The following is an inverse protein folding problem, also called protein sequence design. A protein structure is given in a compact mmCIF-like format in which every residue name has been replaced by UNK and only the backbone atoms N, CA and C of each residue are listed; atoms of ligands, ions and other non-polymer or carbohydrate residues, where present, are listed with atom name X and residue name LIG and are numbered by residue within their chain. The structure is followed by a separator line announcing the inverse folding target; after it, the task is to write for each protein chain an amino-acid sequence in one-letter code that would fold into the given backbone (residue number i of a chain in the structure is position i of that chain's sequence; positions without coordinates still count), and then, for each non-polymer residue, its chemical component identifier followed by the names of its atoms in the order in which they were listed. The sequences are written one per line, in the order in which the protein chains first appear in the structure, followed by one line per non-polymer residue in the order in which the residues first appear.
data_IF_653036776333
#
_entry.id   IF_653036776333
#
_cell.length_a   1.000
_cell.length_b   1.000
_cell.length_c   1.000
_cell.angle_alpha   90.00
_cell.angle_beta   90.00
_cell.angle_gamma   90.00
#
_symmetry.space_group_name_H-M   'P 1'
#
loop_
_entity.id
_entity.type
_entity.pdbx_description
1 polymer ?
#
# COMPACT_ATOMS: atom_id res chain seq x y z
N UNK A 1 -14.19 -3.29 4.86
CA UNK A 1 -14.82 -2.05 4.28
C UNK A 1 -14.47 -0.56 4.62
N UNK A 2 -14.87 0.28 3.52
CA UNK A 2 -14.58 1.72 4.32
C UNK A 2 -15.54 2.77 2.93
N UNK A 3 -16.37 3.60 3.46
CA UNK A 3 -17.10 4.22 2.67
C UNK A 3 -16.12 5.55 2.01
N UNK A 4 -16.82 6.21 1.29
CA UNK A 4 -16.48 7.03 0.26
C UNK A 4 -17.87 8.49 0.51
N UNK A 5 -17.85 9.65 0.67
CA UNK A 5 -16.82 10.40 0.43
C UNK A 5 -15.81 10.52 2.37
N UNK A 6 -16.27 9.71 3.15
CA UNK A 6 -15.55 10.30 4.57
C UNK A 6 -14.51 9.25 5.21
N UNK A 7 -14.48 7.89 4.33
CA UNK A 7 -13.64 6.82 4.52
C UNK A 7 -13.97 6.09 6.42
N UNK A 8 -15.39 6.49 6.11
CA UNK A 8 -15.97 6.06 7.64
C UNK A 8 -15.95 4.19 7.87
N UNK A 9 -16.21 3.24 8.74
CA UNK A 9 -16.71 2.46 8.68
C UNK A 9 -17.98 2.30 8.54
N UNK A 10 -18.94 1.24 7.50
CA UNK A 10 -20.32 1.50 7.07
C UNK A 10 -20.93 0.79 8.66
N UNK A 11 -22.38 1.73 8.95
CA UNK A 11 -23.01 1.32 9.95
C UNK A 11 -23.93 -0.03 9.18
N UNK A 12 -24.27 -0.84 10.23
CA UNK A 12 -24.70 -1.81 10.28
C UNK A 12 -25.97 -1.41 9.77
N UNK A 13 -26.98 -2.43 8.78
CA UNK A 13 -27.68 -2.11 7.76
C UNK A 13 -27.54 -1.33 7.16
N UNK A 14 -26.83 -0.32 7.06
CA UNK A 14 -26.36 0.62 5.35
C UNK A 14 -26.34 -0.41 4.12
N UNK A 15 -26.61 0.19 2.93
CA UNK A 15 -25.77 -0.36 1.97
C UNK A 15 -25.51 0.73 1.09
N UNK A 16 -24.19 0.13 0.39
CA UNK A 16 -23.58 1.62 -0.57
C UNK A 16 -24.18 1.20 -2.21
N UNK A 17 -24.45 2.81 -2.87
CA UNK A 17 -24.36 2.28 -4.31
C UNK A 17 -23.82 1.67 -5.45
N UNK A 18 -22.31 1.51 -5.02
CA UNK A 18 -21.64 0.67 -5.34
C UNK A 18 -20.76 0.43 -4.42
N UNK A 19 -19.96 -0.89 -4.91
CA UNK A 19 -18.69 -1.98 -4.05
C UNK A 19 -17.61 -1.77 -5.02
N UNK A 20 -16.28 -1.38 -4.41
CA UNK A 20 -14.95 -1.34 -5.36
C UNK A 20 -14.16 -2.35 -4.16
N UNK A 21 -13.88 -3.48 -5.19
CA UNK A 21 -13.10 -4.43 -4.54
C UNK A 21 -11.70 -3.61 -5.23
N UNK A 22 -10.44 -3.49 -4.39
CA UNK A 22 -9.58 -3.19 -4.95
C UNK A 22 -8.24 -4.01 -5.45
N UNK A 23 -8.02 -4.83 -6.72
CA UNK A 23 -7.24 -5.82 -6.45
C UNK A 23 -5.91 -5.47 -7.32
N UNK A 24 -5.93 -4.47 -7.76
CA UNK A 24 -4.19 -3.63 -8.12
C UNK A 24 -3.60 -2.98 -6.77
N UNK A 25 -2.02 -2.83 -6.67
CA UNK A 25 -1.90 -1.78 -6.31
C UNK A 25 -0.40 -1.35 -7.40
N UNK A 26 -0.31 0.16 -6.97
CA UNK A 26 0.51 1.45 -7.66
C UNK A 26 1.49 1.90 -6.98
N UNK A 27 1.57 1.50 -5.41
CA UNK A 27 2.87 2.12 -4.58
C UNK A 27 3.90 0.96 -5.04
N UNK A 28 5.13 2.13 -4.80
CA UNK A 28 6.63 1.52 -4.95
C UNK A 28 6.95 0.11 -4.16
N UNK A 29 7.38 -0.92 -4.29
CA UNK A 29 7.04 -1.84 -4.25
C UNK A 29 6.31 -2.86 -2.99
N UNK A 30 4.96 -2.59 -3.87
CA UNK A 30 4.01 -3.06 -3.45
C UNK A 30 3.81 -4.61 -3.43
N UNK A 31 3.34 -5.86 -2.66
CA UNK A 31 3.11 -7.01 -2.77
C UNK A 31 1.99 -6.81 -4.49
N UNK A 32 2.36 -7.73 -5.24
CA UNK A 32 1.58 -8.05 -6.69
C UNK A 32 0.01 -8.74 -5.99
N UNK A 33 -0.92 -7.90 -6.03
CA UNK A 33 -2.28 -8.59 -6.05
C UNK A 33 -2.53 -9.91 -6.70
N UNK A 34 -1.78 -9.88 -8.11
CA UNK A 34 -2.56 -11.45 -8.78
C UNK A 34 -2.00 -12.33 -7.91
N UNK A 35 -0.56 -12.20 -7.76
CA UNK A 35 0.12 -13.33 -6.79
C UNK A 35 -0.55 -13.64 -5.60
N UNK A 36 -0.95 -12.90 -4.93
CA UNK A 36 -1.36 -13.14 -3.68
C UNK A 36 -3.02 -13.75 -3.64
N UNK A 37 -3.75 -13.16 -4.71
CA UNK A 37 -5.29 -13.83 -5.21
C UNK A 37 -5.13 -15.01 -5.83
N UNK A 38 -4.40 -15.61 -6.59
CA UNK A 38 -4.19 -16.66 -7.40
C UNK A 38 -3.83 -17.50 -6.03
N UNK A 39 -3.07 -17.32 -4.81
CA UNK A 39 -2.66 -18.28 -3.70
C UNK A 39 -3.77 -18.70 -3.04
N UNK A 40 -4.58 -17.64 -2.77
CA UNK A 40 -5.82 -17.64 -1.95
C UNK A 40 -7.29 -17.65 -2.78
N UNK A 41 -7.12 -18.00 -3.67
CA UNK A 41 -8.05 -17.70 -5.07
C UNK A 41 -9.69 -18.59 -4.10
N UNK A 42 -9.87 -19.17 -3.69
CA UNK A 42 -10.84 -20.23 -3.17
C UNK A 42 -11.76 -19.03 -2.35
N UNK A 43 -10.63 -18.85 -1.44
CA UNK A 43 -11.57 -17.64 -0.30
C UNK A 43 -11.82 -16.46 -1.02
N UNK A 44 -10.78 -15.66 -1.99
CA UNK A 44 -11.46 -15.03 -2.62
C UNK A 44 -12.76 -14.37 -3.25
N UNK A 45 -12.89 -15.89 -4.55
CA UNK A 45 -13.76 -16.15 -4.71
C UNK A 45 -15.21 -15.97 -3.40
N UNK A 46 -14.93 -16.56 -2.99
CA UNK A 46 -15.97 -16.78 -1.94
C UNK A 46 -16.12 -15.52 -1.19
N UNK A 47 -15.45 -14.55 -1.03
CA UNK A 47 -15.57 -13.29 -0.40
C UNK A 47 -15.95 -12.23 -1.24
N UNK A 48 -15.75 -12.36 -2.56
CA UNK A 48 -16.84 -11.40 -3.30
C UNK A 48 -18.11 -11.75 -3.87
N UNK A 49 -18.25 -13.32 -3.58
CA UNK A 49 -19.69 -13.67 -3.75
C UNK A 49 -20.26 -13.38 -3.11
N UNK A 50 -19.87 -13.44 -1.26
CA UNK A 50 -20.79 -12.86 -0.21
C UNK A 50 -20.81 -10.84 -0.24
N UNK A 51 -19.55 -10.16 -0.75
CA UNK A 51 -19.47 -8.94 -0.99
C UNK A 51 -20.77 -8.37 -1.96
N UNK A 52 -20.94 -9.22 -2.99
CA UNK A 52 -21.76 -8.40 -3.81
C UNK A 52 -23.78 -8.62 -3.46
N UNK A 53 -23.20 -9.62 -2.39
CA UNK A 53 -25.12 -9.47 -1.71
C UNK A 53 -25.21 -7.87 -0.87
N UNK A 54 -23.88 -7.47 -0.78
CA UNK A 54 -23.98 -6.05 0.57
C UNK A 54 -24.32 -4.86 -0.67
N UNK A 55 -24.18 -4.92 -2.03
CA UNK A 55 -24.50 -3.59 -3.05
C UNK A 55 -25.65 -3.57 -3.20
N UNK A 56 -26.17 -4.29 -3.28
CA UNK A 56 -27.76 -4.34 -3.71
C UNK A 56 -27.59 -4.00 -5.25
N UNK A 57 -26.86 -4.43 -5.77
CA UNK A 57 -26.22 -4.27 -7.48
C UNK A 57 -24.94 -4.10 -8.34
N UNK A 58 -24.19 -3.19 -7.54
CA UNK A 58 -22.86 -2.83 -8.51
C UNK A 58 -21.96 -3.23 -7.79
N UNK A 59 -21.17 -4.38 -8.35
CA UNK A 59 -19.97 -4.34 -7.12
C UNK A 59 -18.43 -4.40 -8.07
N UNK A 60 -17.77 -3.63 -8.14
CA UNK A 60 -16.36 -3.34 -9.16
C UNK A 60 -15.65 -4.11 -8.63
N UNK A 61 -14.48 -5.16 -9.07
CA UNK A 61 -13.56 -6.00 -8.97
C UNK A 61 -12.46 -4.83 -9.55
N UNK A 62 -11.73 -4.56 -9.35
CA UNK A 62 -10.52 -3.34 -9.95
C UNK A 62 -9.24 -4.09 -10.14
N UNK A 63 -8.70 -4.45 -11.03
CA UNK A 63 -7.89 -5.00 -11.05
C UNK A 63 -6.42 -5.16 -12.19
N UNK A 64 -5.30 -5.37 -12.50
CA UNK A 64 -3.93 -4.75 -12.64
C UNK A 64 -4.62 -5.39 -14.75
N UNK A 65 -4.49 -4.54 -15.55
CA UNK A 65 -4.17 -4.72 -16.69
C UNK A 65 -3.55 -5.58 -17.39
N UNK A 66 -3.96 -6.78 -18.17
CA UNK A 66 -2.92 -8.13 -18.32
C UNK A 66 -3.11 -9.04 -17.04
N UNK A 67 -3.94 -8.98 -15.92
CA UNK A 67 -4.27 -10.05 -15.39
C UNK A 67 -5.77 -10.55 -15.61
N UNK A 68 -5.61 -11.89 -15.25
CA UNK A 68 -7.18 -12.45 -15.31
C UNK A 68 -7.78 -12.86 -14.22
N UNK A 69 -9.09 -11.85 -14.16
CA UNK A 69 -9.26 -11.98 -12.51
C UNK A 69 -10.51 -12.64 -12.32
N UNK A 70 -10.91 -13.79 -11.45
CA UNK A 70 -11.65 -14.46 -10.97
C UNK A 70 -13.16 -14.18 -11.74
N UNK A 71 -14.02 -15.07 -12.09
CA UNK A 71 -14.85 -14.55 -12.67
C UNK A 71 -16.17 -14.81 -11.77
N UNK A 72 -16.63 -14.05 -11.02
CA UNK A 72 -17.72 -13.89 -10.00
C UNK A 72 -19.28 -13.52 -10.83
N UNK A 73 -20.61 -14.06 -10.66
CA UNK A 73 -21.38 -13.65 -11.39
C UNK A 73 -22.12 -12.62 -10.12
N UNK A 74 -22.33 -11.29 -11.20
CA UNK A 74 -22.77 -10.17 -10.31
C UNK A 74 -21.77 -9.08 -9.71
N UNK A 75 -20.53 -9.58 -10.47
CA UNK A 75 -19.28 -8.79 -10.29
C UNK A 75 -18.93 -8.37 -11.12
N UNK A 76 -18.63 -6.78 -11.81
CA UNK A 76 -17.97 -6.40 -12.92
C UNK A 76 -16.35 -6.28 -12.75
N UNK A 77 -15.54 -6.73 -13.82
CA UNK A 77 -14.37 -6.88 -13.75
C UNK A 77 -13.85 -5.65 -14.54
N UNK A 78 -12.91 -4.29 -13.72
CA UNK A 78 -12.71 -3.51 -14.40
C UNK A 78 -11.08 -3.20 -14.60
N UNK A 79 -10.17 -3.16 -15.70
CA UNK A 79 -8.96 -2.72 -15.65
C UNK A 79 -8.62 -2.03 -15.93
N UNK A 80 -7.45 -1.45 -14.71
CA UNK A 80 -6.47 -0.21 -14.88
C UNK A 80 -4.95 -0.64 -15.05
N UNK A 81 -4.26 0.16 -15.68
CA UNK A 81 -2.87 0.45 -15.63
C UNK A 81 -2.65 2.11 -15.46
N UNK A 82 -1.45 2.23 -15.35
CA UNK A 82 -0.65 3.52 -15.24
C UNK A 82 0.46 3.44 -14.14
N UNK A 83 1.07 5.02 -14.04
CA UNK A 83 1.35 4.94 -12.61
C UNK A 83 1.05 4.90 -11.21
N UNK A 84 0.94 5.17 -10.52
CA UNK A 84 0.28 5.80 -9.35
C UNK A 84 0.44 7.06 -9.49
N UNK A 85 -1.17 7.55 -9.12
CA UNK A 85 -2.25 6.29 -8.32
C UNK A 85 -3.26 5.74 -8.59
N UNK A 86 -3.24 5.06 -10.28
CA UNK A 86 -3.61 4.11 -10.83
C UNK A 86 -4.46 2.90 -9.98
N UNK A 87 -3.69 2.73 -9.18
CA UNK A 87 -3.96 1.71 -8.11
C UNK A 87 -4.53 1.74 -6.59
N UNK A 88 -5.90 3.22 -6.96
CA UNK A 88 -5.74 3.58 -5.81
C UNK A 88 -7.11 3.20 -5.51
N UNK A 89 -8.24 2.96 -4.68
CA UNK A 89 -9.54 3.05 -4.77
C UNK A 89 -10.48 4.55 -5.21
N UNK A 90 -10.09 5.42 -4.67
CA UNK A 90 -10.45 6.58 -5.10
C UNK A 90 -10.47 7.05 -6.65
N UNK A 91 -9.50 6.53 -7.22
CA UNK A 91 -9.28 6.69 -8.62
C UNK A 91 -10.53 6.16 -9.46
N UNK A 92 -10.46 4.58 -9.14
CA UNK A 92 -11.05 3.77 -9.51
C UNK A 92 -13.22 4.20 -9.22
N UNK A 93 -13.03 4.57 -8.36
CA UNK A 93 -14.53 5.31 -8.04
C UNK A 93 -14.41 6.66 -8.81
N UNK A 94 -13.96 7.35 -8.61
CA UNK A 94 -13.49 8.38 -9.54
C UNK A 94 -13.98 8.48 -11.09
N UNK A 95 -13.60 7.22 -11.72
CA UNK A 95 -13.75 6.74 -13.20
C UNK A 95 -14.75 5.84 -13.13
N UNK A 96 -15.21 5.44 -11.91
CA UNK A 96 -16.18 4.39 -12.86
C UNK A 96 -17.70 4.71 -12.24
N UNK A 97 -17.37 5.31 -10.73
CA UNK A 97 -18.76 5.59 -9.95
C UNK A 97 -18.86 6.74 -9.54
N UNK A 98 -18.23 8.02 -9.26
CA UNK A 98 -17.98 9.01 -9.16
C UNK A 98 -19.17 9.36 -7.55
N UNK A 99 -18.53 9.33 -6.17
CA UNK A 99 -19.57 10.20 -5.54
C UNK A 99 -19.96 11.45 -5.55
N UNK A 100 -20.93 11.61 -4.75
CA UNK A 100 -21.74 12.84 -4.57
C UNK A 100 -22.29 12.83 -3.57
N UNK A 101 -23.06 14.28 -3.31
CA UNK A 101 -24.11 14.22 -1.91
C UNK A 101 -25.01 13.19 -1.66
N UNK A 102 -25.84 13.05 -2.51
CA UNK A 102 -26.38 11.46 -2.12
C UNK A 102 -25.89 10.24 -2.54
N UNK A 103 -25.03 10.24 -2.70
CA UNK A 103 -23.85 8.86 -2.90
C UNK A 103 -23.07 8.27 -2.49
N UNK A 104 -23.03 7.32 -1.52
CA UNK A 104 -22.24 6.25 -0.71
C UNK A 104 -21.74 5.59 -1.38
N UNK A 105 -20.62 4.91 -1.70
CA UNK A 105 -19.67 4.25 -2.82
C UNK A 105 -19.09 3.53 -1.43
N UNK A 106 -18.50 1.84 -1.08
CA UNK A 106 -17.84 1.45 -0.24
C UNK A 106 -16.74 0.95 -0.90
N UNK A 107 -15.42 0.78 -0.28
CA UNK A 107 -14.36 0.23 -1.13
C UNK A 107 -14.02 -1.34 -0.24
N UNK A 108 -13.03 -1.75 -0.39
CA UNK A 108 -12.37 -3.07 0.18
C UNK A 108 -11.17 -3.29 -0.91
N UNK A 109 -9.94 -3.90 0.44
CA UNK A 109 -8.90 -4.49 -0.44
C UNK A 109 -8.62 -5.82 -0.62
N UNK A 110 -8.11 -5.93 -1.14
CA UNK A 110 -8.12 -7.66 -1.91
C UNK A 110 -7.79 -8.68 -0.57
N UNK A 111 -6.90 -8.50 0.29
CA UNK A 111 -6.65 -9.12 1.41
C UNK A 111 -8.08 -9.37 2.16
N UNK A 112 -8.51 -8.14 2.98
CA UNK A 112 -9.54 -8.02 3.06
C UNK A 112 -10.85 -9.54 3.03
N UNK A 113 -11.10 -9.30 1.64
CA UNK A 113 -11.63 -10.18 0.87
C UNK A 113 -11.10 -11.27 1.06
N UNK A 114 -10.40 -11.87 0.97
CA UNK A 114 -9.55 -13.02 1.38
C UNK A 114 -10.47 -13.67 2.54
N UNK A 115 -9.83 -12.43 3.45
CA UNK A 115 -10.57 -12.80 4.87
C UNK A 115 -11.52 -12.83 5.75
N UNK A 116 -12.63 -11.93 4.33
CA UNK A 116 -14.26 -12.39 4.68
C UNK A 116 -14.53 -14.04 3.99
N UNK A 117 -13.81 -14.38 2.61
CA UNK A 117 -13.62 -15.48 2.41
C UNK A 117 -13.39 -17.00 3.05
N UNK A 118 -12.40 -16.63 3.95
CA UNK A 118 -11.60 -17.61 5.06
C UNK A 118 -12.44 -17.56 6.07
N UNK A 119 -13.09 -16.58 6.71
CA UNK A 119 -13.85 -16.91 8.20
C UNK A 119 -15.60 -17.72 6.84
N UNK A 120 -15.93 -17.07 6.31
CA UNK A 120 -17.35 -17.62 5.68
C UNK A 120 -16.94 -18.92 5.58
N UNK A 121 -15.98 -19.36 5.34
CA UNK A 121 -15.34 -21.14 4.67
C UNK A 121 -15.22 -22.14 6.12
N UNK A 122 -14.38 -21.09 6.51
CA UNK A 122 -13.91 -21.50 8.09
C UNK A 122 -14.44 -21.35 9.43
N UNK A 123 -15.19 -20.51 9.59
CA UNK A 123 -15.69 -20.01 10.75
C UNK A 123 -14.60 -19.22 11.53
N UNK A 124 -13.29 -18.87 11.00
CA UNK A 124 -12.56 -18.65 11.96
C UNK A 124 -11.84 -17.41 11.29
N UNK A 125 -11.68 -16.47 12.17
CA UNK A 125 -10.14 -14.99 11.83
C UNK A 125 -9.05 -15.25 11.41
N UNK A 126 -9.37 -14.33 9.76
CA UNK A 126 -8.02 -14.67 9.07
C UNK A 126 -6.89 -13.94 9.85
N UNK A 127 -6.53 -14.00 10.49
CA UNK A 127 -5.10 -13.07 11.16
C UNK A 127 -3.39 -12.57 10.20
N UNK A 128 -3.87 -13.16 9.54
CA UNK A 128 -2.26 -13.12 8.42
C UNK A 128 -2.56 -12.27 7.63
N UNK A 129 -1.70 -11.53 6.99
CA UNK A 129 -1.04 -10.82 5.72
C UNK A 129 -0.22 -11.24 4.59
N UNK A 130 -0.07 -11.30 3.63
CA UNK A 130 0.67 -10.69 3.04
C UNK A 130 1.54 -9.75 2.67
N UNK A 131 2.62 -9.47 3.10
CA UNK A 131 3.50 -8.04 3.08
C UNK A 131 4.50 -8.09 2.61
N UNK A 132 4.83 -7.41 1.46
CA UNK A 132 6.32 -7.25 0.58
C UNK A 132 7.15 -6.28 1.62
N UNK A 133 8.14 -7.08 2.36
CA UNK A 133 9.17 -6.55 2.82
C UNK A 133 10.36 -5.92 1.70
N UNK A 134 10.54 -4.47 1.56
CA UNK A 134 11.28 -4.22 0.17
C UNK A 134 12.05 -2.63 0.55
N UNK A 135 13.04 -1.97 -0.18
CA UNK A 135 13.35 -1.19 0.22
C UNK A 135 15.30 -1.57 -0.22
N UNK A 136 15.83 -0.43 0.10
CA UNK A 136 17.05 -0.61 -0.44
C UNK A 136 18.10 -1.13 1.02
N UNK A 137 17.54 -0.98 1.89
CA UNK A 137 18.01 -1.35 3.20
C UNK A 137 17.29 -2.80 3.59
N UNK A 138 16.88 -3.68 2.76
CA UNK A 138 16.39 -5.00 2.82
C UNK A 138 17.77 -5.56 1.75
N UNK A 139 18.55 -6.81 2.48
CA UNK A 139 19.52 -7.48 1.39
C UNK A 139 18.66 -8.40 0.28
N UNK A 140 17.26 -8.93 0.53
CA UNK A 140 16.79 -9.54 -0.46
C UNK A 140 15.12 -8.97 -0.52
N UNK A 141 14.68 -8.23 -1.43
CA UNK A 141 13.20 -8.09 -1.09
C UNK A 141 12.22 -9.10 -1.30
N UNK A 142 11.24 -9.57 -0.47
CA UNK A 142 10.38 -10.77 0.07
C UNK A 142 9.02 -10.44 0.19
N UNK A 143 8.25 -11.25 -0.41
CA UNK A 143 6.75 -11.31 0.24
C UNK A 143 7.07 -11.79 1.70
N UNK A 144 6.29 -11.77 2.61
CA UNK A 144 6.02 -12.52 4.19
C UNK A 144 5.03 -12.54 4.59
N UNK A 145 4.41 -13.63 4.93
CA UNK A 145 3.66 -13.71 5.81
C UNK A 145 3.31 -13.37 7.22
N UNK A 146 2.70 -12.25 7.63
CA UNK A 146 2.38 -11.89 8.74
C UNK A 146 1.56 -10.99 9.51
N UNK A 147 1.32 -11.02 10.85
CA UNK A 147 0.01 -10.61 11.58
C UNK A 147 0.58 -9.01 11.03
N UNK A 148 -1.03 -8.56 11.46
CA UNK A 148 -1.07 -6.54 11.43
C UNK A 148 -0.82 -6.53 12.81
N UNK A 149 0.25 -5.32 13.11
CA UNK A 149 0.68 -4.91 14.87
C UNK A 149 1.86 -5.75 15.06
N UNK A 150 2.36 -6.42 14.24
CA UNK A 150 3.78 -6.78 14.13
C UNK A 150 5.02 -6.15 14.33
N UNK A 151 6.20 -6.46 15.53
CA UNK A 151 7.16 -5.62 15.27
C UNK A 151 7.89 -5.73 13.91
N UNK A 152 8.34 -4.69 13.47
CA UNK A 152 9.08 -4.40 12.13
C UNK A 152 10.63 -4.88 12.34
N UNK A 153 11.02 -4.42 13.36
CA UNK A 153 12.27 -4.85 13.77
C UNK A 153 12.85 -6.62 13.68
N UNK A 154 11.90 -6.56 14.69
CA UNK A 154 11.27 -8.42 14.92
C UNK A 154 11.18 -9.28 13.40
N UNK A 155 10.17 -8.06 12.55
CA UNK A 155 9.97 -8.96 10.82
C UNK A 155 11.38 -8.18 9.92
N UNK A 156 12.17 -7.34 10.32
CA UNK A 156 14.08 -7.42 9.44
C UNK A 156 14.85 -7.96 10.16
N UNK A 157 14.56 -8.72 11.06
CA UNK A 157 15.87 -9.26 11.93
C UNK A 157 16.43 -10.07 10.87
N UNK A 158 17.81 -9.92 10.53
CA UNK A 158 18.45 -10.69 9.49
C UNK A 158 18.06 -10.49 8.08
N UNK A 159 17.66 -9.49 7.72
CA UNK A 159 17.01 -9.72 6.97
C UNK A 159 17.43 -8.35 6.00
N UNK A 160 18.23 -7.37 6.84
CA UNK A 160 19.08 -6.27 6.02
C UNK A 160 20.13 -6.19 5.86
N UNK A 161 20.51 -4.93 5.18
CA UNK A 161 21.65 -4.98 4.81
C UNK A 161 22.92 -4.52 5.92
N UNK A 162 24.28 -4.44 6.07
CA UNK A 162 24.85 -4.29 6.95
C UNK A 162 25.00 -2.69 7.36
N UNK A 163 23.94 -1.96 7.51
CA UNK A 163 24.04 -0.19 7.50
C UNK A 163 22.66 -0.28 8.78
N UNK A 164 23.17 1.10 9.15
CA UNK A 164 22.28 2.00 10.06
C UNK A 164 20.72 1.73 8.92
N UNK A 165 19.89 0.96 9.54
CA UNK A 165 18.47 1.06 8.49
C UNK A 165 17.38 2.13 9.44
N UNK A 166 16.62 2.83 8.53
CA UNK A 166 14.92 2.76 9.17
C UNK A 166 13.60 2.31 8.51
N UNK A 167 13.00 1.75 9.38
CA UNK A 167 11.79 1.41 9.57
C UNK A 167 10.92 2.00 8.73
N UNK A 168 9.79 1.60 7.59
CA UNK A 168 8.13 2.18 7.84
C UNK A 168 7.47 1.31 7.52
N UNK A 169 6.19 1.15 8.48
CA UNK A 169 4.88 0.60 8.27
C UNK A 169 4.24 1.73 6.77
N UNK A 170 3.95 0.43 6.09
CA UNK A 170 3.53 1.31 4.46
C UNK A 170 5.01 1.32 3.43
N UNK A 171 4.20 1.87 2.31
CA UNK A 171 5.36 2.65 1.19
C UNK A 171 6.11 4.20 1.77
N UNK A 172 6.62 4.30 0.76
CA UNK A 172 7.26 5.56 0.83
C UNK A 172 6.68 6.64 0.25
N UNK A 173 5.06 6.48 -0.18
CA UNK A 173 4.25 7.50 -0.53
C UNK A 173 3.22 8.11 0.49
N UNK A 174 2.96 6.68 1.85
CA UNK A 174 1.57 7.06 2.65
C UNK A 174 2.27 6.21 4.00
N UNK A 175 3.56 5.54 4.45
CA UNK A 175 3.77 5.10 5.13
C UNK A 175 4.73 5.72 5.84
N UNK A 176 4.94 5.28 7.16
CA UNK A 176 4.93 5.98 8.76
C UNK A 176 5.95 5.61 9.43
N UNK A 177 7.04 5.64 9.57
CA UNK A 177 8.16 5.56 10.85
C UNK A 177 7.71 5.28 11.61
N UNK A 178 7.19 3.77 12.28
CA UNK A 178 6.51 3.03 12.91
C UNK A 178 7.32 1.92 13.69
N UNK A 179 7.17 1.56 14.99
CA UNK A 179 7.83 0.01 15.31
C UNK A 179 6.85 -1.14 14.69
N UNK A 180 5.38 -0.54 14.80
CA UNK A 180 4.46 -1.92 14.31
C UNK A 180 3.79 -1.57 13.12
N UNK A 181 3.48 -2.87 12.26
CA UNK A 181 2.93 -3.00 11.38
C UNK A 181 1.53 -2.63 11.30
N UNK A 182 1.02 -1.36 10.47
CA UNK A 182 -0.26 -0.86 10.95
C UNK A 182 -1.14 -1.73 10.00
N UNK A 183 -2.16 -1.83 10.49
CA UNK A 183 -3.58 -2.81 10.03
C UNK A 183 -4.06 -2.70 8.94
N UNK A 184 -3.88 -1.52 7.99
CA UNK A 184 -4.08 -1.39 6.65
C UNK A 184 -2.99 -1.33 5.71
N UNK A 185 -1.76 -1.43 6.13
CA UNK A 185 -0.63 -1.33 5.30
C UNK A 185 0.05 -3.00 4.93
N UNK A 186 0.64 -3.13 3.88
CA UNK A 186 0.91 -4.25 2.99
C UNK A 186 1.94 -4.11 2.72
N UNK A 187 2.85 -3.39 3.22
CA UNK A 187 4.26 -3.62 2.99
C UNK A 187 5.10 -2.40 4.40
N UNK A 188 6.50 -3.53 4.54
CA UNK A 188 7.19 -3.07 5.54
C UNK A 188 8.35 -2.53 4.35
N UNK A 189 8.56 -1.04 4.47
CA UNK A 189 9.55 -0.05 3.77
C UNK A 189 11.27 -0.23 5.16
N UNK A 190 12.36 -0.55 3.87
CA UNK A 190 13.58 -0.50 4.95
C UNK A 190 14.19 0.44 4.13
N UNK A 191 14.71 1.62 4.70
CA UNK A 191 15.98 2.08 4.33
C UNK A 191 17.10 2.42 4.68
N UNK A 192 18.17 1.99 4.37
CA UNK A 192 19.42 1.73 3.90
C UNK A 192 19.80 3.72 4.89
N UNK A 193 20.42 4.27 5.91
CA UNK A 193 21.04 5.26 6.08
C UNK A 193 22.22 5.72 5.63
N UNK A 194 22.30 6.86 4.89
CA UNK A 194 23.35 7.24 4.36
C UNK A 194 24.23 7.31 5.59
N UNK A 195 25.33 6.80 5.55
CA UNK A 195 26.51 7.05 6.78
C UNK A 195 26.98 7.88 6.92
N UNK A 196 26.55 8.80 8.11
CA UNK A 196 27.08 10.33 8.45
C UNK A 196 28.04 10.75 7.54
N UNK A 197 28.26 11.41 6.35
CA UNK A 197 29.29 11.99 5.99
C UNK A 197 30.33 12.50 6.96
N UNK A 198 31.54 12.21 6.51
CA UNK A 198 32.40 12.97 8.27
C UNK A 198 32.38 13.96 8.29
N UNK A 199 31.81 14.34 9.37
CA UNK A 199 32.01 15.86 9.56
C UNK A 199 33.19 16.41 8.86
N UNK A 200 32.61 17.31 8.22
CA UNK A 200 33.53 18.99 7.09
C UNK A 200 34.74 19.23 8.58
N UNK A 201 36.24 18.22 7.99
CA UNK A 201 37.28 18.93 8.58
C UNK A 201 37.24 20.60 9.11
N UNK A 202 36.99 20.29 10.36
CA UNK A 202 37.48 21.95 11.05
C UNK A 202 38.51 22.92 10.31
N UNK A 203 39.24 22.63 10.25
CA UNK A 203 40.13 23.42 8.79
C UNK A 203 39.33 23.62 7.90
N UNK A 204 38.56 22.71 7.08
CA UNK A 204 38.25 23.27 5.83
C UNK A 204 37.30 23.89 6.05
N UNK A 205 36.39 23.65 7.05
CA UNK A 205 34.96 25.09 7.58
C UNK A 205 35.73 26.32 8.25
N UNK A 206 36.69 26.11 8.61
CA UNK A 206 37.50 27.76 8.68
C UNK A 206 37.82 28.33 7.77
N UNK A 207 38.07 27.80 6.96
CA UNK A 207 38.89 27.71 5.27
C UNK A 207 37.85 28.35 4.30
N UNK A 208 36.24 27.46 4.16
CA UNK A 208 35.16 27.96 3.83
C UNK A 208 34.42 29.68 4.60
N UNK A 209 34.54 29.62 5.88
CA UNK A 209 34.41 31.10 6.59
C UNK A 209 35.15 32.06 6.24
N UNK A 210 36.43 31.95 6.04
CA UNK A 210 37.42 32.92 5.82
C UNK A 210 37.37 33.42 3.98
N UNK A 211 36.95 32.52 3.50
CA UNK A 211 36.72 32.64 2.12
C UNK A 211 35.53 33.37 1.63
N UNK A 212 34.36 33.34 2.07
CA UNK A 212 32.94 33.70 2.30
C UNK A 212 32.95 35.18 3.27
N UNK A 213 34.37 35.19 3.80
CA UNK A 213 34.53 36.69 4.89
C UNK A 213 34.78 37.63 3.78
N UNK A 214 35.40 37.27 2.43
CA UNK A 214 36.59 38.51 1.78
C UNK A 214 35.62 38.86 0.27
N UNK A 215 34.36 38.66 0.80
CA UNK A 215 33.40 39.58 0.01
C UNK A 215 34.01 39.81 -1.32
N UNK A 216 33.78 38.31 -2.49
CA UNK A 216 34.20 38.22 -3.92
C UNK A 216 32.60 38.11 -4.10
N UNK A 217 31.98 39.06 -5.14
CA UNK A 217 31.62 38.52 -6.21
C UNK A 217 31.60 37.84 -7.45
N UNK A 218 30.95 36.51 -6.30
CA UNK A 218 31.29 35.55 -6.93
C UNK A 218 29.47 34.98 -7.92
N UNK A 219 30.04 35.46 -9.22
CA UNK A 219 29.23 34.63 -9.97
C UNK A 219 28.89 33.51 -10.19
N UNK A 220 27.72 32.56 -10.08
CA UNK A 220 27.19 31.77 -10.00
C UNK A 220 27.04 31.52 -11.72
N UNK A 221 27.59 30.27 -12.24
CA UNK A 221 27.78 30.28 -13.57
C UNK A 221 26.13 29.46 -13.55
N UNK A 222 25.09 29.42 -14.52
CA UNK A 222 23.76 29.02 -14.64
C UNK A 222 24.27 27.57 -15.32
N UNK A 223 23.85 26.80 -14.00
CA UNK A 223 23.39 25.11 -14.91
C UNK A 223 22.62 24.86 -15.79
N UNK A 224 22.99 25.00 -16.93
CA UNK A 224 21.47 24.75 -18.01
C UNK A 224 21.48 22.55 -18.03
#
# INVERSE_FOLDING_TARGET
LRTRPFDDTPAPGSAPDALFVTAIDTRPFAPDPAAVIERHSGFFRKGLEALRLLSGGMTHLCHAAGTVPPQVEGVTPSAFSGPHPAGLAGTHIHLLHPVGPDRTVWHIGYQDVIAIGHLLETGTIWTRRVVSLAGNGVAAPSLVETAPGCDLAELCAGRTVDAPVRLFSGSLLDGRSEAWLARGHLQATVFAQPRRRAAIPSDLASRLRGWLSMGGDAIIPNAV
#
